data_IF_125507733346
#
_entry.id   IF_125507733346
#
_cell.length_a   1.000
_cell.length_b   1.000
_cell.length_c   1.000
_cell.angle_alpha   90.00
_cell.angle_beta   90.00
_cell.angle_gamma   90.00
#
_symmetry.space_group_name_H-M   'P 1'
#
loop_
_entity.id
_entity.type
_entity.pdbx_description
1 polymer ?
#
# COMPACT_ATOMS: atom_id res chain seq x y z
N UNK A 1 1.38 -7.12 1.00
CA UNK A 1 0.99 -7.47 2.00
C UNK A 1 0.13 -6.33 2.49
N UNK A 2 -0.63 -5.99 2.77
CA UNK A 2 -1.81 -4.52 3.29
C UNK A 2 -1.18 -3.85 4.09
N UNK A 3 0.54 -3.58 5.07
CA UNK A 3 0.74 -2.56 5.04
C UNK A 3 0.52 -1.93 6.55
N UNK A 4 -0.29 -2.98 7.31
CA UNK A 4 -0.80 -2.43 8.56
C UNK A 4 -0.54 -2.87 9.48
N UNK A 5 0.87 -3.66 9.41
CA UNK A 5 1.82 -4.21 10.86
C UNK A 5 2.08 -3.00 12.11
N UNK A 6 2.50 -2.05 11.45
CA UNK A 6 2.62 -0.72 12.62
C UNK A 6 1.43 -0.61 13.38
N UNK A 7 -0.09 -0.92 12.72
CA UNK A 7 -1.31 -0.75 13.69
C UNK A 7 -1.68 -1.61 14.25
N UNK A 8 -1.04 -3.30 13.62
CA UNK A 8 -1.11 -4.60 14.44
C UNK A 8 -0.21 -4.16 16.09
N UNK A 9 1.16 -3.80 15.34
CA UNK A 9 2.06 -4.14 16.81
C UNK A 9 1.98 -3.04 17.75
N UNK A 10 1.17 -2.00 16.73
CA UNK A 10 1.52 -0.19 18.34
C UNK A 10 3.02 0.15 18.11
N UNK A 11 3.74 -0.31 17.06
CA UNK A 11 5.27 0.38 16.72
C UNK A 11 5.56 -0.19 15.46
N UNK A 12 6.64 0.39 14.74
CA UNK A 12 7.09 0.77 13.51
C UNK A 12 7.81 -0.71 13.20
N UNK A 13 7.20 -1.14 12.29
CA UNK A 13 8.08 -2.23 11.94
C UNK A 13 8.89 -2.83 10.67
N UNK A 14 8.77 -1.80 9.72
CA UNK A 14 9.64 -1.59 8.37
C UNK A 14 11.19 -1.51 8.58
N UNK A 15 11.40 -1.60 9.57
CA UNK A 15 13.11 -1.96 10.17
C UNK A 15 13.32 -3.34 10.41
N UNK A 16 12.22 -4.30 10.61
CA UNK A 16 12.39 -5.65 10.93
C UNK A 16 12.28 -6.63 9.48
N UNK A 17 12.60 -5.73 8.35
CA UNK A 17 12.30 -6.19 6.72
C UNK A 17 13.86 -6.08 6.77
N UNK A 18 14.64 -5.39 7.30
CA UNK A 18 16.01 -4.93 6.59
C UNK A 18 16.93 -6.21 6.90
N UNK A 19 17.35 -6.38 5.19
CA UNK A 19 18.63 -7.77 5.07
C UNK A 19 17.72 -8.57 4.66
N UNK A 20 16.23 -9.35 5.21
CA UNK A 20 15.49 -10.56 5.34
C UNK A 20 14.38 -10.31 3.66
N UNK A 21 14.11 -8.79 3.33
CA UNK A 21 13.64 -9.30 1.99
C UNK A 21 13.90 -8.15 0.87
N UNK A 22 14.23 -8.75 -0.56
CA UNK A 22 14.40 -7.71 -1.23
C UNK A 22 13.47 -6.70 -1.65
N UNK A 23 12.13 -7.67 -1.56
CA UNK A 23 11.22 -6.40 -2.14
C UNK A 23 9.55 -6.64 -1.92
N UNK A 24 9.32 -5.37 -0.89
CA UNK A 24 8.16 -5.59 -0.59
C UNK A 24 6.99 -4.89 -1.57
N UNK A 25 5.78 -5.72 -1.41
CA UNK A 25 4.67 -5.29 -2.46
C UNK A 25 3.03 -5.40 -1.44
N UNK A 26 2.82 -4.08 -1.70
CA UNK A 26 1.91 -3.11 -0.58
C UNK A 26 0.76 -3.03 -1.60
N UNK A 27 -0.52 -3.76 -1.20
CA UNK A 27 -2.04 -3.30 -1.49
C UNK A 27 -2.40 -2.29 -1.54
N UNK A 28 -2.62 -1.01 -2.55
CA UNK A 28 -3.24 0.26 -2.16
C UNK A 28 -4.55 0.01 -2.28
N UNK A 29 -4.68 -0.71 -3.09
CA UNK A 29 -6.73 -0.85 -3.65
C UNK A 29 -7.29 0.27 -3.82
N UNK A 30 -7.37 1.29 -3.49
CA UNK A 30 -7.83 2.59 -4.23
C UNK A 30 -7.09 3.75 -3.36
N UNK A 31 -7.58 5.16 -4.59
CA UNK A 31 -6.56 6.01 -3.79
C UNK A 31 -7.18 7.30 -3.20
N UNK A 32 -8.18 6.82 -2.05
CA UNK A 32 -8.91 7.61 -0.76
C UNK A 32 -9.42 6.80 0.32
N UNK A 33 -9.02 7.33 1.56
CA UNK A 33 -9.34 6.75 2.78
C UNK A 33 -10.57 5.88 2.52
N UNK A 34 -11.52 6.42 2.36
CA UNK A 34 -13.16 5.82 2.34
C UNK A 34 -13.15 4.72 1.12
N UNK A 35 -12.80 4.61 0.11
CA UNK A 35 -13.17 3.53 -0.67
C UNK A 35 -12.15 2.46 -0.18
N UNK A 36 -11.19 2.90 0.51
CA UNK A 36 -9.48 2.10 0.51
C UNK A 36 -10.69 1.25 1.55
N UNK A 37 -11.24 2.07 3.04
CA UNK A 37 -11.73 1.27 3.69
C UNK A 37 -13.43 0.10 3.48
N UNK A 38 -13.73 0.95 2.63
CA UNK A 38 -15.00 0.24 2.13
C UNK A 38 -14.72 -1.24 1.11
N UNK A 39 -13.53 -0.99 0.61
CA UNK A 39 -12.93 -2.32 -0.27
C UNK A 39 -12.58 -3.52 0.70
N UNK A 40 -11.72 -2.98 1.72
CA UNK A 40 -10.69 -3.83 3.25
C UNK A 40 -11.84 -4.11 4.02
N UNK A 41 -12.68 -3.30 4.51
CA UNK A 41 -13.24 -3.50 5.74
C UNK A 41 -12.38 -3.43 6.74
N UNK A 42 -11.09 -2.88 6.87
CA UNK A 42 -10.45 -3.06 8.43
C UNK A 42 -11.04 -2.58 9.27
N UNK A 43 -10.57 -2.96 10.29
CA UNK A 43 -11.00 -3.14 11.48
C UNK A 43 -10.17 -2.04 12.37
N UNK A 44 -9.04 -1.14 11.48
CA UNK A 44 -8.99 0.07 12.26
C UNK A 44 -9.54 1.41 11.06
N UNK A 45 -9.95 0.81 10.09
CA UNK A 45 -11.26 1.82 9.82
C UNK A 45 -10.39 2.89 9.15
N UNK A 46 -10.47 4.36 9.04
CA UNK A 46 -9.85 5.17 8.31
C UNK A 46 -8.38 5.39 8.17
N UNK A 47 -7.98 5.23 9.35
CA UNK A 47 -6.61 5.04 10.50
C UNK A 47 -5.97 4.17 8.63
N UNK A 48 -6.26 3.21 8.69
CA UNK A 48 -5.43 2.03 8.04
C UNK A 48 -5.11 2.46 6.84
N UNK A 49 -5.93 3.69 6.23
CA UNK A 49 -5.25 4.18 4.87
C UNK A 49 -3.68 5.16 4.68
N UNK A 50 -3.66 6.06 5.78
CA UNK A 50 -2.65 6.69 6.05
C UNK A 50 -1.51 5.47 7.05
N UNK A 51 -2.03 4.94 7.68
CA UNK A 51 -0.87 3.93 8.39
C UNK A 51 -0.62 2.80 7.25
N UNK A 52 -0.89 2.24 6.12
CA UNK A 52 -0.39 1.68 5.13
C UNK A 52 0.37 2.43 3.87
N UNK A 53 0.21 3.66 3.53
CA UNK A 53 1.13 4.79 3.31
C UNK A 53 2.31 5.00 4.35
N UNK A 54 2.53 5.21 4.86
CA UNK A 54 3.18 6.04 6.30
C UNK A 54 4.12 4.49 6.33
N UNK A 55 3.64 2.92 6.35
CA UNK A 55 4.54 1.83 6.62
C UNK A 55 5.01 1.86 5.06
N UNK A 56 4.64 2.10 4.04
CA UNK A 56 5.04 1.88 2.41
C UNK A 56 6.68 2.70 2.52
N UNK A 57 6.12 4.28 2.72
CA UNK A 57 7.54 5.30 2.91
C UNK A 57 8.64 4.80 3.89
N UNK A 58 7.87 4.33 4.99
CA UNK A 58 9.16 3.46 5.91
C UNK A 58 9.95 2.44 5.41
N UNK A 59 9.07 2.00 4.96
CA UNK A 59 10.19 0.56 4.47
C UNK A 59 10.77 1.03 3.37
N UNK A 60 10.74 2.06 2.48
CA UNK A 60 12.15 2.34 1.45
C UNK A 60 13.52 2.67 2.03
N UNK A 61 13.58 2.92 3.46
CA UNK A 61 14.69 3.14 4.50
C UNK A 61 15.25 1.66 4.63
N UNK A 62 14.74 0.64 4.39
CA UNK A 62 15.65 -0.90 5.18
C UNK A 62 15.16 -1.81 4.10
N UNK A 63 14.22 -1.01 2.62
CA UNK A 63 14.38 -2.72 1.79
C UNK A 63 14.10 -1.74 0.08
N UNK A 64 14.94 -2.92 -0.64
CA UNK A 64 15.99 -2.67 -1.96
C UNK A 64 14.51 -1.96 -2.79
N UNK A 65 13.15 -2.51 -2.75
CA UNK A 65 12.12 -2.23 -3.40
C UNK A 65 11.51 -2.02 -2.71
N UNK A 66 10.03 -1.27 -2.87
CA UNK A 66 8.78 -1.01 -2.60
C UNK A 66 7.99 -0.72 -3.72
N UNK A 67 6.86 -1.48 -3.98
CA UNK A 67 6.46 -1.43 -5.05
C UNK A 67 4.48 -1.39 -4.07
N UNK A 68 3.52 -0.17 -4.28
CA UNK A 68 2.79 0.05 -4.58
C UNK A 68 1.86 -0.78 -5.41
N UNK A 69 0.42 -1.92 -4.76
CA UNK A 69 -0.34 -2.18 -6.20
C UNK A 69 -1.87 -1.99 -6.09
N UNK A 70 -1.92 -1.91 -7.32
CA UNK A 70 -4.12 -1.79 -7.66
C UNK A 70 -4.02 -3.27 -8.28
N UNK A 71 -5.52 -3.61 -8.50
CA UNK A 71 -5.88 -4.03 -9.63
C UNK A 71 -6.52 -3.09 -10.51
N UNK A 72 -6.61 -3.90 -12.12
CA UNK A 72 -7.16 -3.10 -12.96
C UNK A 72 -8.73 -2.98 -13.14
N UNK A 73 -9.45 -3.34 -12.65
CA UNK A 73 -10.81 -3.26 -12.42
C UNK A 73 -11.28 -2.76 -11.71
N UNK A 74 -10.43 -0.90 -11.22
CA UNK A 74 -10.71 0.23 -10.76
C UNK A 74 -11.17 1.44 -11.53
N UNK A 75 -10.73 0.98 -12.86
CA UNK A 75 -10.90 1.78 -13.78
C UNK A 75 -9.81 2.43 -14.06
N UNK A 76 -9.73 3.34 -14.89
CA UNK A 76 -8.59 4.58 -15.57
C UNK A 76 -8.58 5.39 -14.28
N UNK A 77 -8.85 6.62 -14.42
CA UNK A 77 -9.61 7.24 -13.81
C UNK A 77 -8.86 7.48 -12.32
N UNK A 78 -9.42 6.17 -11.27
CA UNK A 78 -8.95 5.66 -10.29
C UNK A 78 -7.70 5.13 -10.36
N UNK A 79 -6.93 4.68 -11.33
CA UNK A 79 -5.33 4.24 -11.73
C UNK A 79 -5.15 5.16 -11.60
N UNK A 80 -5.33 6.32 -12.19
CA UNK A 80 -4.40 7.85 -12.78
C UNK A 80 -4.57 8.06 -10.94
N UNK A 81 -5.74 8.00 -10.34
CA UNK A 81 -5.66 8.76 -8.90
C UNK A 81 -4.61 8.29 -7.97
N UNK A 82 -4.71 6.62 -8.03
CA UNK A 82 -3.61 6.23 -6.81
C UNK A 82 -1.78 6.49 -7.71
N UNK A 83 -1.99 6.47 -8.94
CA UNK A 83 -0.81 6.98 -9.46
C UNK A 83 -0.21 8.28 -8.64
N UNK A 84 -1.07 9.40 -8.45
CA UNK A 84 -0.71 10.87 -8.17
C UNK A 84 -0.24 10.18 -6.56
N UNK A 85 -0.70 9.65 -6.03
CA UNK A 85 -1.13 9.15 -4.72
C UNK A 85 0.16 8.61 -4.31
N UNK A 86 0.46 7.44 -5.41
CA UNK A 86 2.04 7.05 -5.29
C UNK A 86 3.40 8.46 -5.63
N UNK A 87 2.87 9.06 -6.56
CA UNK A 87 3.96 9.84 -6.96
C UNK A 87 4.22 10.80 -5.82
N UNK A 88 2.99 11.14 -5.69
CA UNK A 88 3.34 12.37 -4.58
C UNK A 88 3.92 11.82 -2.66
N UNK A 89 3.95 10.36 -2.38
CA UNK A 89 5.05 9.66 -1.60
C UNK A 89 5.99 9.17 -1.86
N UNK A 90 6.67 9.41 -3.66
CA UNK A 90 7.64 8.58 -4.11
C UNK A 90 7.81 7.08 -3.90
N UNK A 91 6.65 6.72 -3.99
CA UNK A 91 6.57 5.76 -4.03
C UNK A 91 6.21 4.66 -5.21
N UNK A 92 6.89 3.30 -6.33
CA UNK A 92 6.18 3.10 -7.34
C UNK A 92 4.45 2.62 -7.07
N UNK A 93 4.61 2.90 -8.26
CA UNK A 93 2.83 1.97 -8.60
C UNK A 93 2.91 0.99 -10.06
N UNK A 94 2.56 -0.44 -9.23
CA UNK A 94 2.09 -1.23 -10.47
C UNK A 94 0.67 -1.96 -10.19
N UNK A 95 0.02 -1.37 -11.61
CA UNK A 95 -1.29 -1.90 -12.26
C UNK A 95 -1.03 -3.37 -12.57
N UNK A 96 -1.66 -4.37 -11.79
CA UNK A 96 -1.76 -5.97 -11.91
C UNK A 96 -3.44 -6.21 -12.71
N UNK A 97 -2.92 -6.83 -14.00
CA UNK A 97 -3.97 -7.70 -14.60
C UNK A 97 -5.43 -9.05 -13.53
N UNK A 98 -6.53 -8.10 -13.59
CA UNK A 98 -7.71 -9.29 -13.16
C UNK A 98 -7.11 -10.10 -13.85
N UNK A 99 -6.79 -11.59 -13.31
CA UNK A 99 -7.27 -13.42 -13.29
C UNK A 99 -8.06 -13.16 -12.70
N UNK A 100 -9.48 -13.72 -13.30
CA UNK A 100 -10.79 -14.81 -12.99
C UNK A 100 -9.92 -16.11 -12.51
N UNK A 101 -10.39 -16.42 -11.20
CA UNK A 101 -9.78 -17.87 -11.02
C UNK A 101 -11.09 -18.97 -11.55
#
# INVERSE_FOLDING_TARGET
>A
TNGLSDLVFGEPTAQRLEGIVDTVSISLNSSDAQKYVDITRNRFGLASYQAMLDFAKDCQKYVKTVVMTVVDIIGEEEVAACQRVCDEHGLTLRVRPYEAN
#
